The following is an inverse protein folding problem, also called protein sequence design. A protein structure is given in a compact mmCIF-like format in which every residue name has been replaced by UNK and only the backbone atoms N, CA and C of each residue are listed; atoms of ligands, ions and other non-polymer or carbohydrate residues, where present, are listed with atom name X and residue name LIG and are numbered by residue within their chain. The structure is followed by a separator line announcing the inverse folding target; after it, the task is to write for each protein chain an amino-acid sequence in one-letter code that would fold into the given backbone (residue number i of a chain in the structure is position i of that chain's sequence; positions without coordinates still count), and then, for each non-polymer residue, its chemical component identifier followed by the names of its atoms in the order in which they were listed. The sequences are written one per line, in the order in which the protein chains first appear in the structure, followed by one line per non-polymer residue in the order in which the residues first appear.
data_IF_992785824014
#
_entry.id   IF_992785824014
#
_cell.length_a   1.000
_cell.length_b   1.000
_cell.length_c   1.000
_cell.angle_alpha   90.00
_cell.angle_beta   90.00
_cell.angle_gamma   90.00
#
_symmetry.space_group_name_H-M   'P 1'
#
loop_
_entity.id
_entity.type
_entity.pdbx_description
1 polymer ?
#
# COMPACT_ATOMS: atom_id res chain seq x y z
N UNK A 1 -20.70 -16.23 -2.11
CA UNK A 1 -19.29 -16.27 -2.03
C UNK A 1 -19.19 -14.98 -2.29
N UNK A 2 -17.95 -14.30 -1.49
CA UNK A 2 -17.76 -12.93 -1.56
C UNK A 2 -16.91 -12.82 -3.28
N UNK A 3 -17.36 -11.74 -3.74
CA UNK A 3 -16.78 -11.59 -5.07
C UNK A 3 -15.48 -11.53 -5.02
N UNK A 4 -14.62 -11.49 -5.81
CA UNK A 4 -12.80 -11.68 -6.14
C UNK A 4 -12.77 -10.37 -5.89
N UNK A 5 -13.05 -9.37 -6.56
CA UNK A 5 -13.38 -7.86 -7.12
C UNK A 5 -13.58 -7.32 -5.32
N UNK A 6 -14.70 -7.77 -4.88
CA UNK A 6 -14.46 -7.31 -3.35
C UNK A 6 -13.84 -7.45 -2.62
N UNK A 7 -12.86 -9.17 -2.85
CA UNK A 7 -11.76 -9.09 -1.89
C UNK A 7 -10.63 -8.52 -2.34
N UNK A 8 -10.40 -8.71 -3.62
CA UNK A 8 -8.91 -7.15 -4.09
C UNK A 8 -9.19 -5.68 -3.48
N UNK A 9 -10.36 -5.02 -3.52
CA UNK A 9 -10.40 -3.94 -2.87
C UNK A 9 -10.11 -4.18 -1.65
N UNK A 10 -10.92 -4.91 -0.82
CA UNK A 10 -10.74 -4.79 1.01
C UNK A 10 -9.41 -5.50 1.03
N UNK A 11 -8.68 -6.29 0.50
CA UNK A 11 -7.27 -6.57 1.00
C UNK A 11 -6.51 -5.33 0.35
N UNK A 12 -6.42 -5.06 -0.82
CA UNK A 12 -5.46 -3.50 -1.12
C UNK A 12 -5.57 -2.49 -0.12
N UNK A 13 -7.36 -2.46 0.09
CA UNK A 13 -7.60 -1.08 1.33
C UNK A 13 -6.35 -1.69 2.79
N UNK A 14 -6.97 -2.70 2.98
CA UNK A 14 -6.14 -3.44 4.54
C UNK A 14 -4.36 -2.88 4.30
N UNK A 15 -4.16 -3.59 2.89
CA UNK A 15 -2.27 -3.13 2.49
C UNK A 15 -2.06 -1.81 2.81
N UNK A 16 -2.89 -1.05 2.44
CA UNK A 16 -2.22 0.94 1.87
C UNK A 16 -2.74 1.08 3.36
N UNK A 17 -3.68 0.68 4.59
CA UNK A 17 -3.87 1.18 5.48
C UNK A 17 -3.24 0.76 6.64
N UNK A 18 -2.57 -0.44 6.83
CA UNK A 18 -1.48 -0.56 7.60
C UNK A 18 -0.01 -0.24 6.75
N UNK A 19 0.47 -0.18 5.58
CA UNK A 19 1.67 0.19 5.05
C UNK A 19 1.87 1.66 4.98
N UNK A 20 1.34 2.62 4.28
CA UNK A 20 1.19 3.70 4.84
C UNK A 20 0.88 4.59 6.11
N UNK A 21 0.37 3.54 6.80
CA UNK A 21 0.33 4.14 8.54
C UNK A 21 1.52 3.99 9.22
N UNK A 22 2.49 3.34 8.93
CA UNK A 22 3.54 2.86 9.28
C UNK A 22 4.59 3.77 9.24
N UNK A 23 4.51 4.27 7.97
CA UNK A 23 5.11 5.48 7.07
C UNK A 23 4.80 6.53 7.73
N UNK A 24 3.07 7.13 7.69
CA UNK A 24 3.04 7.94 8.58
C UNK A 24 3.50 8.14 9.89
N UNK A 25 3.36 6.90 10.55
CA UNK A 25 4.09 6.87 12.34
C UNK A 25 5.39 7.30 12.51
N UNK A 26 6.31 7.06 11.15
CA UNK A 26 7.89 7.08 11.56
C UNK A 26 8.09 8.10 10.84
N UNK A 27 7.50 8.71 9.95
CA UNK A 27 7.81 10.06 9.34
C UNK A 27 7.33 11.38 9.61
N UNK A 28 6.15 11.30 9.81
CA UNK A 28 5.22 12.64 10.32
C UNK A 28 5.74 13.07 11.80
N UNK A 29 5.53 14.46 12.07
CA UNK A 29 5.85 15.03 13.04
C UNK A 29 5.12 15.12 14.42
N UNK A 30 5.38 14.61 15.46
CA UNK A 30 5.07 14.78 17.19
C UNK A 30 3.93 13.02 17.19
N UNK A 31 4.56 11.95 16.37
CA UNK A 31 4.17 10.72 16.27
C UNK A 31 4.79 9.78 17.48
N UNK A 32 4.59 8.61 17.64
CA UNK A 32 5.08 8.07 18.70
C UNK A 32 6.39 6.75 17.92
N UNK A 33 5.90 7.04 17.07
CA UNK A 33 7.03 5.93 16.02
C UNK A 33 8.34 6.59 16.37
N UNK A 34 9.40 4.92 15.88
CA UNK A 34 10.98 5.23 16.31
C UNK A 34 11.09 6.18 14.85
N UNK A 35 11.98 7.07 15.25
CA UNK A 35 12.88 7.24 14.15
C UNK A 35 14.32 7.12 14.14
N UNK A 36 14.89 6.47 14.89
CA UNK A 36 15.67 5.81 14.76
C UNK A 36 16.18 4.47 14.12
N UNK A 37 15.44 3.76 13.73
CA UNK A 37 15.49 2.48 13.09
C UNK A 37 14.10 2.25 11.98
N UNK A 38 13.91 3.95 11.12
CA UNK A 38 13.18 3.57 10.06
C UNK A 38 13.03 2.55 9.18
N UNK A 39 13.79 1.95 8.80
CA UNK A 39 13.68 0.94 7.63
C UNK A 39 13.33 -0.12 8.41
N UNK A 40 13.62 -0.62 9.29
CA UNK A 40 13.55 -1.80 9.98
C UNK A 40 11.48 -2.15 10.45
N UNK A 41 11.04 -0.84 10.95
CA UNK A 41 10.19 -0.93 11.08
C UNK A 41 9.20 -0.88 10.14
N UNK A 42 9.14 -0.16 9.06
CA UNK A 42 8.56 0.22 7.75
C UNK A 42 8.50 -1.55 6.97
N UNK A 43 9.65 -1.98 6.83
CA UNK A 43 9.58 -3.61 6.21
C UNK A 43 9.17 -3.95 6.87
N UNK A 44 9.24 -4.49 8.17
CA UNK A 44 8.41 -5.37 9.05
C UNK A 44 7.02 -5.18 8.85
N UNK A 45 6.68 -3.84 9.20
CA UNK A 45 5.63 -4.03 8.91
C UNK A 45 4.32 -3.90 7.65
N UNK A 46 5.29 -3.62 6.73
CA UNK A 46 4.65 -3.97 5.56
C UNK A 46 5.12 -5.49 4.83
N UNK A 47 5.74 -5.95 5.39
CA UNK A 47 5.69 -7.55 5.76
C UNK A 47 4.37 -7.86 6.42
N UNK A 48 4.31 -7.68 7.62
CA UNK A 48 2.69 -7.61 8.05
C UNK A 48 1.41 -7.06 7.17
N UNK A 49 1.52 -6.12 6.79
CA UNK A 49 0.58 -5.70 6.19
C UNK A 49 -0.29 -6.45 4.85
N UNK A 50 0.72 -6.87 4.21
CA UNK A 50 0.73 -7.89 3.31
C UNK A 50 0.49 -9.80 3.63
N UNK A 51 0.47 -9.60 4.72
CA UNK A 51 0.56 -11.14 4.90
C UNK A 51 -0.83 -10.90 5.59
N UNK A 52 -0.98 -10.10 6.53
CA UNK A 52 -2.32 -9.92 6.70
C UNK A 52 -3.42 -9.69 5.75
N UNK A 53 -3.44 -8.61 4.74
CA UNK A 53 -4.25 -8.57 3.36
C UNK A 53 -4.14 -9.73 2.72
N UNK A 54 -3.07 -10.20 2.10
CA UNK A 54 -3.27 -11.75 1.39
C UNK A 54 -3.89 -12.91 2.58
N UNK A 55 -3.91 -13.02 3.77
CA UNK A 55 -4.48 -13.96 4.32
C UNK A 55 -6.06 -14.03 4.75
N UNK A 56 -6.45 -12.93 4.66
CA UNK A 56 -7.86 -12.37 4.35
C UNK A 56 -8.78 -12.31 2.93
N UNK A 57 -7.84 -12.02 2.07
CA UNK A 57 -8.38 -12.57 0.80
C UNK A 57 -7.99 -13.21 -0.20
N UNK A 58 -7.08 -14.34 0.28
CA UNK A 58 -6.46 -15.03 -0.37
C UNK A 58 -7.26 -15.87 -0.81
N UNK A 59 -7.85 -16.59 -0.10
CA UNK A 59 -9.13 -17.91 -0.32
C UNK A 59 -10.25 -17.44 -1.60
N UNK A 60 -10.15 -15.79 -1.23
CA UNK A 60 -11.38 -15.53 -2.16
C UNK A 60 -11.11 -14.93 -3.82
N UNK A 61 -10.03 -14.33 -3.77
CA UNK A 61 -9.34 -13.48 -5.22
C UNK A 61 -7.78 -14.20 -5.44
N UNK A 62 -7.31 -14.91 -4.44
CA UNK A 62 -5.81 -15.00 -4.78
C UNK A 62 -5.36 -13.81 -3.97
N UNK A 63 -5.33 -13.23 -3.75
CA UNK A 63 -4.89 -11.68 -2.73
C UNK A 63 -3.63 -11.28 -4.19
N UNK A 64 -3.97 -11.02 -5.05
CA UNK A 64 -2.84 -10.40 -5.97
C UNK A 64 -2.59 -8.79 -5.56
N UNK A 65 -3.40 -8.03 -4.58
CA UNK A 65 -3.43 -6.84 -4.37
C UNK A 65 -2.49 -5.73 -4.58
N UNK A 66 -2.40 -6.00 -5.67
CA UNK A 66 -1.18 -5.05 -6.60
C UNK A 66 -1.62 -5.19 -8.89
N UNK A 67 -1.94 -4.08 -9.55
CA UNK A 67 -1.69 -4.33 -10.67
C UNK A 67 -0.79 -4.96 -11.27
N UNK A 68 0.74 -4.64 -10.98
CA UNK A 68 1.60 -5.45 -11.53
C UNK A 68 2.02 -6.95 -10.70
N UNK A 69 1.39 -7.26 -10.04
CA UNK A 69 1.03 -8.71 -9.76
C UNK A 69 0.04 -9.71 -10.24
N UNK A 70 -1.23 -8.39 -11.06
CA UNK A 70 -1.89 -9.47 -11.74
C UNK A 70 -1.52 -9.53 -12.86
N UNK A 71 -0.91 -8.23 -13.79
CA UNK A 71 -0.56 -8.35 -15.28
C UNK A 71 0.27 -9.73 -15.32
N UNK A 72 1.82 -9.62 -14.41
CA UNK A 72 2.47 -10.68 -14.19
C UNK A 72 1.80 -11.80 -14.64
N UNK A 73 1.12 -11.97 -13.58
CA UNK A 73 -0.16 -13.58 -13.50
C UNK A 73 -0.60 -13.72 -15.26
N UNK A 74 -1.10 -12.61 -15.48
CA UNK A 74 -1.45 -13.13 -16.84
C UNK A 74 -0.96 -13.26 -17.93
N UNK A 75 0.40 -12.79 -18.06
CA UNK A 75 1.22 -12.56 -19.00
C UNK A 75 2.06 -14.03 -18.93
N UNK A 76 2.09 -14.62 -17.74
CA UNK A 76 2.84 -16.23 -17.18
C UNK A 76 1.57 -16.60 -17.16
N UNK A 77 0.25 -16.85 -17.71
CA UNK A 77 -0.97 -18.06 -18.45
C UNK A 77 -1.33 -18.57 -16.70
N UNK A 78 -1.16 -17.58 -15.86
CA UNK A 78 -2.22 -17.92 -14.71
C UNK A 78 -2.80 -17.67 -14.02
N UNK A 79 -3.50 -16.42 -14.60
CA UNK A 79 -4.71 -15.92 -14.40
C UNK A 79 -5.43 -15.12 -16.17
N UNK A 80 -6.60 -15.45 -15.82
CA UNK A 80 -7.25 -14.75 -17.02
C UNK A 80 -7.02 -13.33 -17.46
N UNK A 81 -6.91 -13.08 -18.42
CA UNK A 81 -6.98 -11.63 -19.31
C UNK A 81 -8.29 -10.75 -18.73
N UNK A 82 -9.47 -11.73 -18.84
CA UNK A 82 -10.95 -10.84 -18.85
C UNK A 82 -11.18 -10.58 -17.77
N UNK A 83 -10.49 -10.99 -16.20
CA UNK A 83 -10.53 -10.74 -14.81
C UNK A 83 -9.59 -9.14 -14.92
N UNK A 84 -8.65 -9.12 -15.62
CA UNK A 84 -7.86 -8.29 -15.36
C UNK A 84 -8.38 -6.73 -15.06
N UNK A 85 -8.75 -6.35 -15.93
CA UNK A 85 -8.66 -5.00 -15.69
C UNK A 85 -9.77 -4.79 -14.75
N UNK A 86 -11.09 -5.76 -14.33
CA UNK A 86 -12.18 -5.71 -13.01
C UNK A 86 -10.96 -5.70 -11.18
N UNK A 87 -9.90 -6.98 -11.52
CA UNK A 87 -9.03 -6.75 -10.55
C UNK A 87 -7.99 -5.19 -10.07
N UNK A 88 -7.18 -4.60 -11.27
CA UNK A 88 -6.47 -3.58 -11.51
C UNK A 88 -7.83 -2.51 -10.76
N UNK A 89 -8.94 -1.80 -11.41
CA UNK A 89 -9.78 -1.18 -10.54
C UNK A 89 -9.97 -1.56 -9.42
N UNK A 90 -10.35 -2.85 -9.20
CA UNK A 90 -10.53 -2.56 -7.48
C UNK A 90 -9.59 -2.28 -6.95
N UNK A 91 -8.42 -2.88 -7.02
CA UNK A 91 -6.95 -2.72 -5.82
C UNK A 91 -6.86 -0.75 -6.27
N UNK A 92 -6.90 -0.24 -7.45
CA UNK A 92 -7.04 0.93 -7.39
C UNK A 92 -7.57 1.78 -6.34
N UNK A 93 -9.33 1.41 -6.57
CA UNK A 93 -9.87 2.05 -5.80
C UNK A 93 -9.56 1.64 -4.21
N UNK A 94 -9.28 0.27 -3.84
CA UNK A 94 -8.69 0.04 -2.34
C UNK A 94 -7.53 0.72 -1.94
N UNK A 95 -6.85 1.03 -2.84
CA UNK A 95 -5.89 1.36 -2.31
C UNK A 95 -5.60 3.34 -2.41
N UNK A 96 -6.80 3.59 -2.79
CA UNK A 96 -7.65 5.13 -2.84
C UNK A 96 -7.74 5.21 -1.21
N UNK A 97 -8.48 4.18 -0.56
CA UNK A 97 -9.17 4.18 0.35
C UNK A 97 -8.54 4.08 1.14
N UNK A 98 -7.31 3.39 1.40
CA UNK A 98 -7.03 2.63 2.43
C UNK A 98 -5.93 4.25 2.71
N UNK A 99 -5.19 4.52 1.86
CA UNK A 99 -4.53 5.75 1.95
C UNK A 99 -5.68 7.14 2.51
N UNK A 100 -6.51 7.43 2.38
CA UNK A 100 -7.52 8.45 2.80
C UNK A 100 -7.92 8.17 4.08
N UNK A 101 -7.88 6.65 4.89
CA UNK A 101 -8.36 6.25 6.13
C UNK A 101 -6.67 6.94 6.40
N UNK A 102 -5.76 6.48 6.20
CA UNK A 102 -4.30 6.91 6.88
C UNK A 102 -3.89 8.49 6.98
N UNK A 103 -4.86 8.91 5.68
CA UNK A 103 -4.76 10.33 6.32
C UNK A 103 -5.47 10.74 7.03
N UNK A 104 -6.70 10.35 7.43
CA UNK A 104 -7.79 10.48 8.53
C UNK A 104 -7.70 9.80 10.07
N UNK A 105 -6.36 9.17 9.72
CA UNK A 105 -5.96 8.54 11.56
C UNK A 105 -5.09 9.90 11.80
N UNK A 106 -4.49 10.03 10.84
CA UNK A 106 -2.97 10.78 11.28
C UNK A 106 -3.12 12.42 10.89
N UNK A 107 -4.49 13.10 10.81
CA UNK A 107 -4.99 14.36 10.33
C UNK A 107 -4.31 15.24 11.00
N UNK A 108 -3.74 15.53 12.22
CA UNK A 108 -3.19 16.49 13.42
C UNK A 108 -2.06 16.40 12.96
N UNK A 109 -0.88 14.98 12.76
CA UNK A 109 0.17 14.65 12.70
C UNK A 109 0.34 15.47 11.37
N UNK A 110 -0.05 14.91 9.91
CA UNK A 110 -0.21 15.56 8.81
C UNK A 110 -0.40 17.56 9.08
N UNK A 111 -0.71 18.02 9.53
CA UNK A 111 -1.18 19.30 9.43
C UNK A 111 0.00 19.91 10.77
N UNK A 112 0.48 18.73 11.22
CA UNK A 112 1.97 19.60 12.32
C UNK A 112 3.14 19.52 11.34
N UNK A 113 3.54 18.61 10.17
CA UNK A 113 4.45 18.17 9.74
C UNK A 113 4.42 19.32 8.20
N UNK A 114 5.60 20.40 8.74
CA UNK A 114 5.91 21.60 7.83
C UNK A 114 6.91 20.52 6.88
N UNK A 115 7.48 19.39 6.55
CA UNK A 115 8.55 18.93 5.42
C UNK A 115 7.65 18.06 4.88
N UNK A 116 7.43 18.39 3.58
CA UNK A 116 6.65 18.04 2.28
C UNK A 116 7.03 17.09 2.10
N UNK A 117 8.61 16.26 2.14
CA UNK A 117 8.59 15.02 1.60
C UNK A 117 8.49 14.41 2.81
N UNK A 118 8.64 14.30 3.99
CA UNK A 118 7.86 13.38 4.90
C UNK A 118 6.44 12.85 4.73
N UNK A 119 6.00 14.14 4.28
CA UNK A 119 4.15 14.15 4.01
C UNK A 119 4.29 13.25 2.63
N UNK A 120 4.96 13.49 1.29
CA UNK A 120 4.73 13.16 0.43
C UNK A 120 5.20 11.60 0.69
N UNK A 121 5.66 11.24 1.49
CA UNK A 121 6.82 9.94 1.34
C UNK A 121 5.85 9.30 2.35
N UNK A 122 4.77 9.38 2.88
CA UNK A 122 3.71 8.13 3.43
C UNK A 122 3.14 7.44 2.40
N UNK A 123 3.09 8.42 1.34
CA UNK A 123 2.00 7.71 0.28
C UNK A 123 2.57 7.39 -0.70
N UNK A 124 3.72 7.83 -0.98
CA UNK A 124 4.93 8.20 -2.52
C UNK A 124 5.88 7.46 -2.08
N UNK A 125 6.63 6.17 -2.27
CA UNK A 125 8.22 6.03 -2.61
C UNK A 125 9.07 6.74 -3.36
N UNK A 126 10.01 7.65 -2.87
CA UNK A 126 11.01 8.24 -3.74
C UNK A 126 11.97 7.67 -3.77
N UNK A 127 13.32 7.46 -4.46
CA UNK A 127 14.32 7.24 -4.53
C UNK A 127 15.31 8.50 -3.71
N UNK A 128 16.10 8.36 -2.85
CA UNK A 128 17.10 8.45 -2.29
C UNK A 128 17.80 9.56 -3.14
N UNK A 129 17.88 9.36 -4.00
CA UNK A 129 18.90 10.11 -4.99
C UNK A 129 18.66 10.22 -6.34
N UNK A 130 17.88 11.21 -6.50
CA UNK A 130 17.08 11.17 -8.20
C UNK A 130 18.08 11.91 -9.15
N UNK A 131 18.02 10.42 -10.04
CA UNK A 131 18.98 10.84 -10.97
C UNK A 131 17.79 9.78 -12.14
N UNK A 132 17.24 11.39 -13.37
CA UNK A 132 16.70 10.60 -14.31
C UNK A 132 17.49 8.86 -15.05
N UNK A 133 18.70 9.16 -15.07
CA UNK A 133 19.33 8.04 -15.96
C UNK A 133 18.97 6.55 -15.36
N UNK A 134 19.40 6.41 -13.72
CA UNK A 134 20.10 5.48 -13.13
C UNK A 134 18.57 4.95 -12.02
N UNK A 135 17.17 5.94 -12.33
CA UNK A 135 16.06 5.54 -11.11
C UNK A 135 15.11 4.85 -12.12
N UNK A 136 15.76 4.07 -13.02
CA UNK A 136 14.59 3.53 -13.85
C UNK A 136 14.87 1.99 -13.36
#
# INVERSE_FOLDING_TARGET
MISPYIAEFVGTTILLLLGSGIVANVSLSKTKGSKETPLITITTAWGFAVFVAAYVTGEFSGAHLNPAVTIGLVVAGKFSVDLMIGYIIAQVLGAMLGSWLTYVFYIDHYRSTSDENAVMGSFCTSPAIRNYKNNF
#
